data_IF_976228295883
#
_entry.id   IF_976228295883
#
_cell.length_a   1.000
_cell.length_b   1.000
_cell.length_c   1.000
_cell.angle_alpha   90.00
_cell.angle_beta   90.00
_cell.angle_gamma   90.00
#
_symmetry.space_group_name_H-M   'P 1'
#
loop_
_entity.id
_entity.type
_entity.pdbx_description
1 polymer ?
#
# COMPACT_ATOMS: atom_id res chain seq x y z
N UNK A 1 55.79 12.46 -49.00
CA UNK A 1 55.10 12.81 -47.51
C UNK A 1 53.77 11.83 -47.70
N UNK A 2 53.54 11.30 -46.72
CA UNK A 2 52.38 10.46 -46.05
C UNK A 2 51.47 11.41 -45.47
N UNK A 3 50.41 11.43 -45.36
CA UNK A 3 49.61 12.26 -44.99
C UNK A 3 48.33 11.21 -43.98
N UNK A 4 48.77 11.67 -42.77
CA UNK A 4 47.85 10.92 -42.10
C UNK A 4 46.71 11.89 -41.73
N UNK A 5 45.72 10.78 -41.98
CA UNK A 5 44.27 11.42 -41.69
C UNK A 5 44.37 10.98 -40.35
N UNK A 6 44.08 11.62 -39.51
CA UNK A 6 43.52 11.77 -38.21
C UNK A 6 42.11 11.57 -38.20
N UNK A 7 41.35 10.62 -38.03
CA UNK A 7 40.48 10.57 -37.72
C UNK A 7 39.86 10.71 -36.63
N UNK A 8 39.35 12.16 -35.93
CA UNK A 8 38.91 12.26 -34.57
C UNK A 8 37.87 11.45 -34.49
N UNK A 9 37.83 10.34 -33.61
CA UNK A 9 36.25 9.79 -33.58
C UNK A 9 35.16 10.93 -32.06
N UNK A 10 34.53 11.45 -32.34
CA UNK A 10 33.86 12.41 -31.76
C UNK A 10 32.76 11.25 -31.21
N UNK A 11 33.43 10.80 -29.81
CA UNK A 11 32.57 10.48 -28.37
C UNK A 11 31.27 11.68 -28.94
N UNK A 12 30.11 11.54 -29.12
CA UNK A 12 28.94 12.00 -28.57
C UNK A 12 29.13 11.59 -27.09
N UNK A 13 28.79 12.35 -25.72
CA UNK A 13 28.06 11.75 -24.38
C UNK A 13 26.88 11.72 -25.08
N UNK A 14 26.50 10.58 -24.34
CA UNK A 14 24.89 9.93 -24.64
C UNK A 14 24.38 11.13 -23.30
N UNK A 15 24.42 12.14 -23.37
CA UNK A 15 23.35 13.22 -22.86
C UNK A 15 21.82 11.93 -22.25
N UNK A 16 21.93 11.57 -21.04
CA UNK A 16 20.54 10.83 -20.61
C UNK A 16 20.28 11.72 -20.51
N UNK A 17 18.54 12.18 -20.55
CA UNK A 17 17.87 13.36 -20.28
C UNK A 17 17.44 13.21 -18.84
N UNK A 18 18.04 14.19 -17.69
CA UNK A 18 17.28 14.47 -16.43
C UNK A 18 15.92 14.28 -16.65
N UNK A 19 15.10 13.61 -15.94
CA UNK A 19 13.46 13.98 -15.95
C UNK A 19 13.33 15.29 -14.81
N UNK A 20 12.86 16.32 -15.94
CA UNK A 20 12.67 17.64 -15.93
C UNK A 20 11.73 18.01 -14.62
N UNK A 21 10.71 16.82 -14.51
CA UNK A 21 9.58 16.89 -13.73
C UNK A 21 9.51 17.45 -12.78
N UNK A 22 8.58 18.05 -12.49
CA UNK A 22 8.36 19.00 -11.10
C UNK A 22 7.48 18.27 -10.59
N UNK A 23 6.94 16.67 -10.73
CA UNK A 23 5.97 15.58 -10.25
C UNK A 23 6.85 14.72 -10.51
N UNK A 24 6.11 13.49 -9.30
CA UNK A 24 6.72 12.08 -10.07
C UNK A 24 5.34 11.30 -10.21
N UNK A 25 5.37 10.55 -11.28
CA UNK A 25 4.70 9.82 -11.73
C UNK A 25 4.67 8.26 -10.96
N UNK A 26 3.64 7.50 -10.26
CA UNK A 26 3.97 6.58 -9.80
C UNK A 26 2.69 5.49 -10.67
N UNK A 27 3.58 4.41 -11.37
CA UNK A 27 2.90 3.35 -11.94
C UNK A 27 2.66 2.12 -10.14
N UNK A 28 1.63 1.95 -10.24
CA UNK A 28 1.32 1.06 -8.49
C UNK A 28 1.72 -0.26 -8.74
N UNK A 29 2.48 -0.82 -8.09
CA UNK A 29 2.86 -2.42 -7.85
C UNK A 29 1.89 -3.06 -7.16
N UNK A 30 1.34 -4.37 -8.26
CA UNK A 30 0.09 -5.41 -7.73
C UNK A 30 0.30 -6.26 -7.25
N UNK A 31 -0.09 -6.53 -6.00
CA UNK A 31 -0.03 -7.47 -5.08
C UNK A 31 -1.26 -8.36 -4.67
N UNK A 32 -1.06 -9.93 -5.06
CA UNK A 32 -1.82 -10.36 -4.32
C UNK A 32 -1.99 -11.34 -2.95
N UNK A 33 -2.68 -10.82 -2.02
CA UNK A 33 -2.60 -11.65 -0.84
C UNK A 33 -3.90 -12.39 -0.81
N UNK A 34 -3.20 -13.73 -0.24
CA UNK A 34 -4.29 -14.74 0.41
C UNK A 34 -4.13 -14.65 2.05
N UNK A 35 -5.66 -14.69 2.29
CA UNK A 35 -6.24 -14.46 3.70
C UNK A 35 -6.82 -15.87 4.10
N UNK A 36 -8.36 -15.70 4.54
CA UNK A 36 -9.20 -16.50 3.82
C UNK A 36 -9.79 -16.58 2.52
N UNK A 37 -9.87 -15.13 1.86
CA UNK A 37 -9.85 -14.94 0.22
C UNK A 37 -8.59 -14.30 0.14
N UNK A 38 -8.30 -14.22 -1.18
CA UNK A 38 -7.89 -13.46 -2.16
C UNK A 38 -8.00 -11.43 -1.60
N UNK A 39 -7.41 -10.74 -1.63
CA UNK A 39 -7.18 -9.32 -1.76
C UNK A 39 -6.39 -9.05 -2.85
N UNK A 40 -6.81 -7.71 -3.02
CA UNK A 40 -5.57 -7.16 -4.20
C UNK A 40 -5.17 -5.95 -3.06
N UNK A 41 -3.72 -5.40 -3.75
CA UNK A 41 -2.77 -4.23 -3.46
C UNK A 41 -2.66 -3.57 -4.21
N UNK A 42 -3.11 -2.85 -4.44
CA UNK A 42 -1.93 -1.25 -5.89
C UNK A 42 -1.64 -0.80 -4.61
N UNK A 43 0.04 -0.64 -5.04
CA UNK A 43 0.97 -0.20 -3.81
C UNK A 43 1.79 0.92 -5.13
N UNK A 44 1.68 2.07 -4.19
CA UNK A 44 2.11 3.29 -4.73
C UNK A 44 3.81 3.76 -4.31
N UNK A 45 3.67 3.25 -2.93
CA UNK A 45 4.66 3.68 -2.21
C UNK A 45 6.59 3.17 -2.84
N UNK A 46 7.06 4.79 -2.59
CA UNK A 46 8.45 5.18 -2.88
C UNK A 46 9.60 5.22 -1.96
N UNK A 47 8.99 5.44 -0.76
CA UNK A 47 10.04 4.96 0.21
C UNK A 47 9.02 4.22 1.46
N UNK A 48 10.38 3.65 2.69
CA UNK A 48 9.92 2.88 3.67
C UNK A 48 9.43 3.66 5.08
N UNK A 49 9.28 5.26 4.51
CA UNK A 49 8.56 6.18 5.49
C UNK A 49 7.35 6.32 5.08
N UNK A 50 6.63 6.08 4.19
CA UNK A 50 5.30 6.62 4.10
C UNK A 50 4.67 5.57 3.04
N UNK A 51 4.08 4.54 3.21
CA UNK A 51 3.12 3.98 2.08
C UNK A 51 1.67 4.26 1.83
N UNK A 52 1.55 4.49 0.81
CA UNK A 52 0.43 4.48 0.26
C UNK A 52 -0.07 3.40 -0.68
N UNK A 53 -1.05 2.95 -0.73
CA UNK A 53 -2.14 2.18 -1.59
C UNK A 53 -3.92 1.97 -1.39
N UNK A 54 -3.84 1.57 -2.40
CA UNK A 54 -5.50 1.06 -2.77
C UNK A 54 -5.42 -0.52 -1.86
N UNK A 55 -6.51 -0.76 -1.39
CA UNK A 55 -7.15 -2.01 -0.86
C UNK A 55 -8.45 -2.49 -1.64
N UNK A 56 -8.20 -3.40 -2.27
CA UNK A 56 -9.68 -4.21 -2.94
C UNK A 56 -10.02 -5.63 -2.10
N UNK A 57 -10.77 -5.68 -1.46
CA UNK A 57 -11.65 -7.10 -0.93
C UNK A 57 -12.51 -7.85 -1.43
N UNK A 58 -12.92 -9.17 -1.70
CA UNK A 58 -14.39 -9.49 -2.07
C UNK A 58 -15.39 -9.46 -0.83
N UNK A 59 -16.35 -9.40 -1.02
CA UNK A 59 -17.37 -10.29 -0.27
C UNK A 59 -16.90 -11.32 0.81
N UNK A 60 -16.92 -10.67 2.10
CA UNK A 60 -16.60 -12.11 2.56
C UNK A 60 -15.45 -11.86 3.37
N UNK A 61 -14.30 -11.51 2.79
CA UNK A 61 -13.04 -11.55 2.99
C UNK A 61 -12.79 -10.84 4.48
N UNK A 62 -11.97 -11.64 5.38
CA UNK A 62 -11.19 -11.31 6.80
C UNK A 62 -9.83 -11.36 6.76
N UNK A 63 -9.24 -10.19 7.41
CA UNK A 63 -7.59 -10.68 7.68
C UNK A 63 -7.50 -11.48 8.85
N UNK A 64 -6.42 -12.49 9.47
CA UNK A 64 -6.14 -12.19 10.66
C UNK A 64 -6.09 -11.34 12.13
N UNK A 65 -6.20 -11.57 13.03
CA UNK A 65 -6.00 -10.20 14.38
C UNK A 65 -4.83 -10.51 13.90
N UNK A 66 -4.26 -9.14 13.57
CA UNK A 66 -2.77 -8.13 13.66
C UNK A 66 -2.79 -7.33 14.54
N UNK A 67 -1.60 -6.76 15.15
CA UNK A 67 -0.81 -5.97 15.40
C UNK A 67 0.23 -5.33 14.55
N UNK A 68 -0.30 -3.72 14.12
CA UNK A 68 0.58 -3.38 13.09
C UNK A 68 1.65 -2.39 13.96
N UNK A 69 3.16 -2.14 13.71
CA UNK A 69 3.88 -0.95 13.89
C UNK A 69 4.16 0.21 13.22
N UNK A 70 3.02 0.15 12.66
CA UNK A 70 3.00 1.23 11.73
C UNK A 70 1.29 1.92 12.15
N UNK A 71 1.16 3.33 11.93
CA UNK A 71 -0.30 3.97 11.94
C UNK A 71 -0.45 3.09 10.82
N UNK A 72 -2.28 2.94 10.71
CA UNK A 72 -2.66 2.70 9.01
C UNK A 72 -3.83 3.90 9.39
N UNK A 73 -3.85 4.61 8.38
CA UNK A 73 -4.75 5.63 7.80
C UNK A 73 -5.65 5.28 6.56
N UNK A 74 -7.13 5.63 6.22
CA UNK A 74 -7.35 5.38 5.32
C UNK A 74 -8.88 6.01 5.08
N UNK A 75 -9.19 5.96 4.17
CA UNK A 75 -10.73 6.27 3.63
C UNK A 75 -11.40 5.43 2.93
N UNK A 76 -12.77 5.21 3.29
CA UNK A 76 -13.67 4.15 2.22
C UNK A 76 -14.08 4.37 1.19
N UNK A 77 -13.86 3.98 -0.10
CA UNK A 77 -13.98 4.24 -1.09
C UNK A 77 -15.59 3.51 -1.99
N UNK A 78 -15.40 2.49 -1.48
CA UNK A 78 -16.69 1.31 -2.11
C UNK A 78 -16.84 0.20 -0.86
N UNK A 79 -18.09 -0.12 -0.69
CA UNK A 79 -17.99 -1.34 0.34
C UNK A 79 -18.45 -0.44 1.80
N UNK A 80 -18.33 -1.39 2.67
CA UNK A 80 -17.74 -1.26 4.21
C UNK A 80 -17.14 -1.92 4.72
N UNK A 81 -16.10 -1.14 5.07
CA UNK A 81 -14.76 -1.79 6.47
C UNK A 81 -15.67 -2.19 7.99
N UNK A 82 -15.33 -3.50 7.88
CA UNK A 82 -15.44 -3.41 9.63
C UNK A 82 -14.13 -3.65 10.20
N UNK A 83 -13.84 -2.78 11.71
CA UNK A 83 -12.79 -3.32 12.53
C UNK A 83 -13.17 -3.73 13.92
N UNK A 84 -12.74 -4.76 13.87
CA UNK A 84 -12.73 -5.67 15.28
C UNK A 84 -11.73 -5.56 16.27
N UNK A 85 -11.91 -4.96 17.18
CA UNK A 85 -10.90 -4.95 18.64
C UNK A 85 -11.56 -5.37 19.70
N UNK A 86 -10.99 -5.91 20.54
CA UNK A 86 -11.18 -6.56 21.89
C UNK A 86 -12.65 -6.23 22.55
N UNK A 87 -12.93 -5.18 22.71
CA UNK A 87 -13.86 -4.71 23.93
C UNK A 87 -14.95 -4.56 22.45
N UNK A 88 -14.96 -3.52 21.05
CA UNK A 88 -16.08 -3.25 19.95
C UNK A 88 -15.19 -3.49 19.19
N UNK A 89 -16.27 -3.59 18.09
CA UNK A 89 -16.57 -2.96 16.65
C UNK A 89 -16.83 -1.79 16.43
N UNK A 90 -16.37 -1.66 15.07
CA UNK A 90 -16.82 -0.79 14.51
C UNK A 90 -17.00 -0.79 12.93
N UNK A 91 -17.95 -0.04 11.88
CA UNK A 91 -18.14 -0.25 10.65
C UNK A 91 -18.29 1.35 10.36
N UNK A 92 -17.71 1.76 9.01
CA UNK A 92 -17.17 2.70 8.58
C UNK A 92 -17.79 2.39 6.74
N UNK A 93 -18.34 3.65 6.91
CA UNK A 93 -19.33 3.58 5.45
C UNK A 93 -18.18 4.75 4.10
N UNK A 94 -18.60 4.62 2.72
CA UNK A 94 -18.15 5.51 1.94
C UNK A 94 -17.89 6.99 2.32
N UNK A 95 -17.18 7.34 1.89
CA UNK A 95 -16.66 8.81 2.76
C UNK A 95 -16.01 8.72 3.75
N UNK A 96 -16.32 7.64 5.08
CA UNK A 96 -15.90 7.79 6.22
C UNK A 96 -14.38 7.25 6.54
N UNK A 97 -13.39 7.81 7.01
CA UNK A 97 -12.00 8.06 7.34
C UNK A 97 -12.03 6.90 8.68
N UNK A 98 -10.60 6.41 8.44
CA UNK A 98 -10.38 5.79 9.92
C UNK A 98 -8.69 5.92 9.92
N UNK A 99 -8.46 5.82 11.28
CA UNK A 99 -7.01 5.41 11.58
C UNK A 99 -6.96 4.56 12.92
N UNK A 100 -5.93 3.48 12.63
CA UNK A 100 -5.38 2.26 13.91
C UNK A 100 -4.42 3.03 14.06
N UNK A 101 -4.49 3.36 15.19
CA UNK A 101 -2.90 3.25 16.03
C UNK A 101 -2.33 2.26 16.24
N UNK A 102 -0.42 2.81 15.64
CA UNK A 102 0.66 1.53 16.34
C UNK A 102 0.10 0.61 16.94
N UNK A 103 0.97 -0.91 16.99
CA UNK A 103 0.43 -1.37 18.52
C UNK A 103 -1.12 -1.70 19.16
N UNK A 104 -1.80 -1.81 17.94
CA UNK A 104 -3.85 -2.09 18.28
C UNK A 104 -4.10 -3.10 17.79
N UNK A 105 -4.29 -4.47 18.69
CA UNK A 105 -4.97 -5.30 17.89
C UNK A 105 -6.34 -5.62 17.35
N UNK A 106 -6.26 -5.58 16.26
CA UNK A 106 -7.25 -5.53 15.42
C UNK A 106 -7.64 -6.90 14.51
N UNK A 107 -8.55 -7.01 13.97
CA UNK A 107 -8.98 -7.29 12.50
C UNK A 107 -10.32 -6.89 11.93
N UNK A 108 -9.23 -6.56 10.43
CA UNK A 108 -10.13 -5.93 9.57
C UNK A 108 -10.63 -7.19 8.87
N UNK A 109 -11.70 -6.18 7.81
CA UNK A 109 -12.91 -7.14 7.66
C UNK A 109 -13.63 -6.11 5.96
N UNK A 110 -14.49 -7.18 5.77
CA UNK A 110 -14.98 -6.41 4.55
C UNK A 110 -16.88 -6.95 5.23
N UNK A 111 -17.21 -5.99 5.94
CA UNK A 111 -18.30 -5.87 6.76
C UNK A 111 -19.76 -5.62 5.82
N UNK A 112 -19.76 -5.98 4.46
CA UNK A 112 -20.58 -5.40 3.75
C UNK A 112 -21.04 -6.38 2.94
N UNK A 113 -21.90 -6.10 1.99
CA UNK A 113 -22.31 -7.11 0.59
C UNK A 113 -22.48 -6.81 -0.68
N UNK A 114 -21.37 -5.99 -0.70
CA UNK A 114 -20.03 -5.48 -1.94
C UNK A 114 -18.73 -5.58 -1.89
N UNK A 115 -17.94 -5.52 -2.90
CA UNK A 115 -16.60 -5.77 -2.48
C UNK A 115 -16.01 -4.34 -2.12
N UNK A 116 -15.39 -4.69 -0.96
CA UNK A 116 -14.39 -3.42 -0.31
C UNK A 116 -13.21 -2.91 -1.00
N UNK A 117 -13.23 -1.18 -1.05
CA UNK A 117 -12.26 -0.74 -1.58
C UNK A 117 -12.23 0.70 -0.78
N UNK A 118 -10.89 0.45 -0.40
CA UNK A 118 -10.03 1.40 0.81
C UNK A 118 -8.94 2.29 -0.37
N UNK A 119 -8.72 3.35 0.22
CA UNK A 119 -7.50 4.09 -0.02
C UNK A 119 -6.82 4.66 1.40
N UNK A 120 -5.31 3.66 1.34
CA UNK A 120 -4.59 3.38 2.76
C UNK A 120 -3.47 4.05 2.59
N UNK A 121 -2.86 4.99 3.85
CA UNK A 121 -1.64 5.31 4.31
C UNK A 121 -1.27 4.79 5.66
N UNK A 122 0.13 4.22 5.22
CA UNK A 122 0.81 3.84 6.50
C UNK A 122 2.03 4.56 6.74
N UNK A 123 2.11 4.84 7.81
CA UNK A 123 3.37 5.36 8.59
C UNK A 123 3.82 4.71 9.70
N UNK A 124 5.04 4.12 9.79
CA UNK A 124 6.26 3.92 8.65
C UNK A 124 5.67 3.20 7.15
N UNK A 125 6.39 3.10 6.32
CA UNK A 125 5.50 2.32 5.54
C UNK A 125 5.89 0.57 5.51
N UNK A 126 5.26 -0.50 4.76
CA UNK A 126 4.65 -1.68 5.59
C UNK A 126 6.03 -2.37 4.96
N UNK A 127 6.35 -3.22 5.84
CA UNK A 127 7.43 -4.18 6.36
C UNK A 127 6.94 -5.39 7.07
N UNK A 128 7.03 -6.67 6.61
CA UNK A 128 6.67 -7.44 7.02
C UNK A 128 6.77 -7.58 8.45
N UNK A 129 8.38 -7.29 8.88
CA UNK A 129 8.52 -7.47 10.28
C UNK A 129 8.00 -6.75 11.12
N UNK A 130 6.95 -5.60 10.83
CA UNK A 130 6.09 -4.30 11.56
C UNK A 130 4.77 -4.91 11.33
N UNK A 131 4.35 -6.32 11.16
CA UNK A 131 3.08 -7.08 11.10
C UNK A 131 3.07 -8.12 12.25
N UNK A 132 2.56 -8.10 13.57
CA UNK A 132 2.23 -9.58 13.99
C UNK A 132 0.95 -10.17 14.39
N UNK A 133 0.72 -11.28 13.78
CA UNK A 133 -0.54 -12.19 13.89
C UNK A 133 -0.81 -12.99 15.27
N UNK A 134 -2.27 -13.03 15.74
CA UNK A 134 -2.68 -13.46 16.82
C UNK A 134 -3.80 -14.28 16.80
N UNK A 135 -3.41 -15.35 17.71
CA UNK A 135 -5.00 -16.28 17.11
C UNK A 135 -5.76 -15.30 18.38
N UNK A 136 -6.12 -15.12 19.09
CA UNK A 136 -7.30 -14.20 19.55
C UNK A 136 -6.72 -12.74 20.48
N UNK A 137 -7.50 -11.77 21.03
CA UNK A 137 -7.55 -10.73 21.22
C UNK A 137 -7.29 -10.49 22.57
N UNK A 138 -7.12 -11.52 23.19
CA UNK A 138 -6.39 -12.00 24.57
C UNK A 138 -5.39 -12.10 24.72
#
# INVERSE_FOLDING_TARGET
>A
MKNILLTLLLLSPLAFAEDTSEYQRITPKELKIQDNLERTILDYSTSDELGMNQMLAPIGWTEPIVSLEFELRGVVIAGVLGLEFKEETAKFNVNEGFVIPKNTKVRIHNAGNVPLHLVEILRPGYKESLVKEFESFE
#
